data_IF_924167410088
#
_entry.id   IF_924167410088
#
_cell.length_a   1.000
_cell.length_b   1.000
_cell.length_c   1.000
_cell.angle_alpha   90.00
_cell.angle_beta   90.00
_cell.angle_gamma   90.00
#
_symmetry.space_group_name_H-M   'P 1'
#
loop_
_entity.id
_entity.type
_entity.pdbx_description
1 polymer ?
#
# COMPACT_ATOMS: atom_id res chain seq x y z
N UNK A 1 2.77 4.17 -14.85
CA UNK A 1 1.89 3.97 -13.88
C UNK A 1 1.63 2.70 -13.31
N UNK A 2 1.56 1.75 -14.21
CA UNK A 2 0.97 0.23 -14.34
C UNK A 2 2.73 -0.39 -13.58
N UNK A 3 3.57 -0.17 -14.17
CA UNK A 3 5.11 -0.71 -13.72
C UNK A 3 5.15 -1.00 -11.65
N UNK A 4 4.87 0.61 -11.22
CA UNK A 4 4.21 0.72 -10.45
C UNK A 4 3.91 0.41 -9.11
N UNK A 5 2.48 0.06 -9.93
CA UNK A 5 1.03 -0.82 -9.37
C UNK A 5 1.82 -1.96 -9.31
N UNK A 6 2.13 -2.72 -9.69
CA UNK A 6 2.93 -3.78 -10.35
C UNK A 6 4.32 -4.74 -9.19
N UNK A 7 5.16 -3.78 -8.93
CA UNK A 7 5.86 -4.03 -7.77
C UNK A 7 5.00 -3.62 -6.10
N UNK A 8 4.24 -2.40 -5.98
CA UNK A 8 3.89 -2.17 -4.73
C UNK A 8 2.59 -3.18 -4.44
N UNK A 9 2.70 -4.49 -4.30
CA UNK A 9 1.78 -5.48 -4.09
C UNK A 9 1.70 -5.10 -2.49
N UNK A 10 0.62 -5.06 -1.58
CA UNK A 10 0.66 -5.03 -0.07
C UNK A 10 0.99 -3.73 0.79
N UNK A 11 1.19 -2.64 -0.26
CA UNK A 11 1.40 -1.45 -0.21
C UNK A 11 0.29 -0.79 0.58
N UNK A 12 0.11 -0.01 2.07
CA UNK A 12 -0.78 0.78 1.96
C UNK A 12 -0.56 2.17 1.19
N UNK A 13 -1.66 3.39 1.81
CA UNK A 13 -0.93 4.28 1.45
C UNK A 13 -0.09 5.35 2.06
N UNK A 14 -0.14 4.76 3.58
CA UNK A 14 1.42 4.93 4.25
C UNK A 14 2.29 4.69 3.49
N UNK A 15 2.64 3.30 3.21
CA UNK A 15 3.67 3.23 2.19
C UNK A 15 3.82 3.85 1.23
N UNK A 16 3.29 4.21 0.39
CA UNK A 16 2.83 4.81 -0.82
C UNK A 16 3.72 6.29 -0.82
N UNK A 17 3.21 6.95 0.74
CA UNK A 17 3.65 8.23 0.88
C UNK A 17 4.95 8.28 1.10
N UNK A 18 5.28 7.21 1.89
CA UNK A 18 6.68 7.09 2.12
C UNK A 18 7.52 6.80 0.60
N UNK A 19 7.06 6.21 -0.12
CA UNK A 19 8.02 5.89 -1.36
C UNK A 19 8.22 7.48 -1.95
N UNK A 20 7.34 8.28 -1.97
CA UNK A 20 7.11 9.21 -2.42
C UNK A 20 8.14 10.46 -1.95
N UNK A 21 7.84 10.52 -0.49
CA UNK A 21 8.96 11.28 0.31
C UNK A 21 10.51 11.26 -0.04
N UNK A 22 10.66 9.33 -0.02
CA UNK A 22 11.86 8.83 -0.17
C UNK A 22 12.50 8.96 -1.78
N UNK A 23 11.87 9.15 -3.17
CA UNK A 23 11.97 9.10 -4.40
C UNK A 23 12.57 10.89 -4.03
N UNK A 24 11.78 11.85 -3.59
CA UNK A 24 12.32 13.17 -3.32
C UNK A 24 13.34 13.60 -2.90
N UNK A 25 13.61 13.10 -1.85
CA UNK A 25 15.24 13.10 -0.88
C UNK A 25 16.22 12.13 -1.87
N UNK A 26 16.05 11.40 -2.36
CA UNK A 26 17.03 10.81 -3.43
C UNK A 26 17.25 11.76 -4.42
N UNK A 27 16.47 12.15 -4.90
CA UNK A 27 16.97 13.64 -6.12
C UNK A 27 17.28 14.78 -5.96
N UNK A 28 17.08 15.17 -4.58
CA UNK A 28 17.75 16.06 -3.57
C UNK A 28 19.27 15.92 -3.25
N UNK A 29 19.33 14.32 -3.11
CA UNK A 29 20.60 14.48 -2.75
C UNK A 29 21.65 14.12 -4.11
N UNK A 30 21.01 13.58 -5.22
CA UNK A 30 21.28 13.77 -6.03
C UNK A 30 21.96 15.27 -6.93
N UNK A 31 20.98 16.25 -7.04
CA UNK A 31 20.67 17.70 -7.35
C UNK A 31 20.09 18.49 -6.58
N UNK A 32 21.28 19.16 -5.33
CA UNK A 32 20.13 20.09 -4.54
C UNK A 32 19.11 21.36 -5.00
N UNK A 33 19.19 21.35 -6.58
CA UNK A 33 18.33 21.98 -6.65
C UNK A 33 17.05 21.38 -7.62
N UNK A 34 16.97 19.87 -7.48
CA UNK A 34 16.25 19.25 -8.17
C UNK A 34 14.59 19.76 -7.83
N UNK A 35 14.14 20.12 -9.01
CA UNK A 35 12.51 20.14 -8.89
C UNK A 35 11.61 19.49 -9.11
N UNK A 36 11.89 17.88 -9.68
CA UNK A 36 10.87 16.65 -10.10
C UNK A 36 11.92 15.67 -9.77
N UNK A 37 11.32 14.31 -9.50
CA UNK A 37 11.97 13.09 -9.60
C UNK A 37 11.49 12.53 -10.83
N UNK A 38 12.41 11.46 -11.05
CA UNK A 38 12.58 10.64 -11.92
C UNK A 38 11.36 9.25 -11.89
N UNK A 39 11.61 8.23 -12.58
CA UNK A 39 10.89 7.02 -12.46
C UNK A 39 11.72 6.28 -12.28
N UNK A 40 13.08 6.69 -11.70
CA UNK A 40 14.32 5.87 -11.05
C UNK A 40 14.33 6.01 -9.78
N UNK A 41 14.14 7.29 -9.40
CA UNK A 41 14.05 7.66 -8.03
C UNK A 41 13.15 7.12 -7.27
N UNK A 42 11.55 6.76 -7.58
CA UNK A 42 10.68 5.81 -7.54
C UNK A 42 11.12 4.54 -7.64
N UNK A 43 11.42 3.79 -8.59
CA UNK A 43 12.12 2.46 -8.46
C UNK A 43 12.96 1.71 -6.82
N UNK A 44 14.00 2.97 -6.90
CA UNK A 44 15.11 2.97 -5.96
C UNK A 44 14.12 3.09 -4.22
N UNK A 45 12.85 3.97 -4.15
CA UNK A 45 12.68 4.32 -2.91
C UNK A 45 11.63 3.33 -2.78
N UNK A 46 10.83 2.43 -4.03
CA UNK A 46 10.09 1.26 -3.62
C UNK A 46 10.85 -0.25 -3.04
N UNK A 47 12.16 -0.29 -3.98
CA UNK A 47 13.11 -1.37 -4.01
C UNK A 47 13.25 -1.41 -2.09
N UNK A 48 13.63 0.45 -1.38
CA UNK A 48 14.09 0.51 -0.27
C UNK A 48 13.01 0.19 0.82
N UNK A 49 11.35 0.33 0.28
CA UNK A 49 10.51 -0.01 1.41
C UNK A 49 10.23 -0.99 1.33
N UNK A 50 10.01 -1.59 2.82
CA UNK A 50 9.15 -2.97 2.68
C UNK A 50 7.45 -2.47 2.79
N UNK A 51 6.43 -3.56 2.37
CA UNK A 51 5.42 -3.10 2.81
C UNK A 51 4.81 -3.42 4.17
N UNK A 52 3.75 -2.62 4.38
CA UNK A 52 3.77 -2.88 6.12
C UNK A 52 2.28 -3.99 5.94
N UNK A 53 2.19 -4.44 5.22
CA UNK A 53 0.81 -5.55 4.95
C UNK A 53 1.77 -6.53 5.06
N UNK A 54 1.75 -7.82 5.84
CA UNK A 54 2.07 -9.34 5.78
C UNK A 54 0.95 -9.73 4.46
N UNK A 55 0.91 -11.19 4.04
CA UNK A 55 -0.01 -12.08 3.80
C UNK A 55 -0.16 -12.59 5.16
N UNK A 56 0.31 -12.80 6.35
CA UNK A 56 -0.87 -13.48 7.23
C UNK A 56 -1.41 -12.45 7.79
N UNK A 57 -1.20 -11.38 8.01
CA UNK A 57 -2.28 -10.28 8.49
C UNK A 57 -3.54 -9.63 7.17
N UNK A 58 -3.46 -10.04 6.05
CA UNK A 58 -4.53 -10.30 5.14
C UNK A 58 -5.09 -11.40 4.94
N UNK A 59 -4.68 -12.89 5.50
CA UNK A 59 -5.48 -13.97 5.60
C UNK A 59 -6.09 -13.79 7.10
N UNK A 60 -5.84 -13.53 8.33
CA UNK A 60 -6.55 -13.28 9.06
C UNK A 60 -7.11 -11.83 9.23
N UNK A 61 -7.65 -11.03 8.85
CA UNK A 61 -8.22 -9.79 8.03
C UNK A 61 -9.45 -10.71 7.17
N UNK A 62 -9.17 -11.49 6.06
CA UNK A 62 -10.31 -12.44 5.52
C UNK A 62 -10.76 -13.00 6.53
N UNK A 63 -10.01 -14.07 7.71
CA UNK A 63 -10.79 -14.88 8.37
C UNK A 63 -11.89 -13.44 9.25
N UNK A 64 -11.59 -12.62 10.15
CA UNK A 64 -12.49 -11.91 10.64
C UNK A 64 -13.58 -11.35 9.92
N UNK A 65 -13.52 -10.79 8.67
CA UNK A 65 -14.61 -10.57 7.64
C UNK A 65 -15.32 -11.48 7.32
N UNK A 66 -14.92 -12.97 7.07
CA UNK A 66 -15.82 -14.11 7.18
C UNK A 66 -16.14 -14.66 8.40
N UNK A 67 -16.00 -14.19 9.85
CA UNK A 67 -16.88 -14.73 10.92
C UNK A 67 -17.90 -13.66 10.99
N UNK A 68 -17.55 -12.08 10.92
CA UNK A 68 -18.15 -11.30 11.28
C UNK A 68 -19.72 -11.25 10.09
N UNK A 69 -19.41 -12.00 8.77
CA UNK A 69 -20.69 -12.10 7.82
C UNK A 69 -21.25 -12.91 8.62
N UNK A 70 -20.93 -13.91 8.71
CA UNK A 70 -21.88 -15.01 9.31
C UNK A 70 -22.11 -15.25 10.44
N UNK A 71 -21.99 -13.82 11.86
CA UNK A 71 -22.73 -13.40 12.87
C UNK A 71 -23.33 -12.44 12.65
N UNK A 72 -23.38 -11.84 11.66
CA UNK A 72 -24.28 -10.36 11.12
C UNK A 72 -25.37 -11.65 10.91
N UNK A 73 -25.15 -12.75 9.60
CA UNK A 73 -26.31 -13.33 9.16
C UNK A 73 -27.11 -14.40 10.45
N UNK A 74 -26.17 -14.21 11.36
CA UNK A 74 -27.37 -14.88 12.29
C UNK A 74 -28.53 -14.18 13.26
N UNK A 75 -27.64 -12.87 13.10
CA UNK A 75 -28.51 -11.91 14.37
C UNK A 75 -29.70 -11.29 13.45
N UNK A 76 -29.58 -11.55 12.00
CA UNK A 76 -31.11 -11.17 11.27
C UNK A 76 -30.45 -9.78 10.87
N UNK A 77 -28.94 -9.12 11.21
CA UNK A 77 -28.12 -8.17 10.32
C UNK A 77 -27.94 -8.22 9.40
N UNK A 78 -28.30 -7.28 8.37
CA UNK A 78 -27.72 -7.13 6.87
C UNK A 78 -26.58 -6.69 6.26
N UNK A 79 -25.11 -6.67 6.28
CA UNK A 79 -24.18 -5.93 6.41
C UNK A 79 -24.17 -5.48 5.21
N UNK A 80 -23.54 -4.21 4.84
CA UNK A 80 -23.99 -3.41 3.58
C UNK A 80 -23.14 -4.23 2.39
N UNK A 81 -23.36 -4.21 1.38
CA UNK A 81 -23.42 -4.67 0.48
C UNK A 81 -22.68 -3.33 -0.57
N UNK A 82 -21.32 -2.94 -0.91
CA UNK A 82 -21.29 -2.00 -1.45
C UNK A 82 -21.22 -2.39 -2.87
N UNK A 83 -21.50 -1.46 -3.60
CA UNK A 83 -22.09 -1.52 -5.07
C UNK A 83 -21.14 -2.31 -5.64
#
# INVERSE_FOLDING_TARGET
MERLAEITERFTGADISSVCIKAGILALREDSKARQITMEHLLRATKDTTPSVTEEMERDYEKIVQTMKQEAMRIGFRPFRPA
#
